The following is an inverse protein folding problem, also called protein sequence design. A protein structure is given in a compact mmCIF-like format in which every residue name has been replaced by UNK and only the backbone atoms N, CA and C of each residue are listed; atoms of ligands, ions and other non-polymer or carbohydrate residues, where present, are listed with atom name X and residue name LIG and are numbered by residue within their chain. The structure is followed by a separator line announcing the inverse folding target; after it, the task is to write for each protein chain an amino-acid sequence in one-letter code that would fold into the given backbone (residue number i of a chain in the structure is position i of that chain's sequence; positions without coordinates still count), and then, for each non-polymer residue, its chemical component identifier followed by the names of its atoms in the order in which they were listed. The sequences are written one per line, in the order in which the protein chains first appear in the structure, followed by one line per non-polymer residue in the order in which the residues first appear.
data_IF_257776826077
#
_entry.id   IF_257776826077
#
_cell.length_a   1.000
_cell.length_b   1.000
_cell.length_c   1.000
_cell.angle_alpha   90.00
_cell.angle_beta   90.00
_cell.angle_gamma   90.00
#
_symmetry.space_group_name_H-M   'P 1'
#
loop_
_entity.id
_entity.type
_entity.pdbx_description
1 polymer ?
#
# COMPACT_ATOMS: atom_id res chain seq x y z
N UNK A 1 -64.19 15.08 -3.35
CA UNK A 1 -63.76 15.33 -4.04
C UNK A 1 -63.30 17.05 -3.74
N UNK A 2 -62.15 17.17 -3.42
CA UNK A 2 -61.41 18.61 -2.96
C UNK A 2 -61.06 19.80 -4.38
N UNK A 3 -61.44 19.89 -4.41
CA UNK A 3 -61.03 20.78 -5.67
C UNK A 3 -60.25 22.25 -5.49
N UNK A 4 -59.25 22.43 -5.90
CA UNK A 4 -58.27 23.82 -5.62
C UNK A 4 -58.35 24.46 -6.36
N UNK A 5 -59.29 25.59 -6.39
CA UNK A 5 -59.20 26.91 -6.79
C UNK A 5 -58.40 27.58 -7.11
N UNK A 6 -57.82 28.06 -7.90
CA UNK A 6 -56.61 29.08 -8.43
C UNK A 6 -57.52 30.23 -9.37
N UNK A 7 -57.49 31.63 -8.48
CA UNK A 7 -58.09 32.79 -9.37
C UNK A 7 -57.23 33.77 -9.60
N UNK A 8 -57.04 33.87 -10.86
CA UNK A 8 -55.79 34.90 -11.54
C UNK A 8 -56.63 35.80 -12.73
N UNK A 9 -56.17 36.83 -12.59
CA UNK A 9 -56.80 37.87 -13.85
C UNK A 9 -55.48 38.31 -14.79
N UNK A 10 -55.82 37.82 -16.07
CA UNK A 10 -54.85 38.16 -16.76
C UNK A 10 -55.82 38.35 -18.27
N UNK A 11 -55.41 39.28 -18.97
CA UNK A 11 -56.32 40.30 -19.93
C UNK A 11 -55.48 39.56 -21.18
N UNK A 12 -54.99 39.15 -21.71
CA UNK A 12 -54.05 38.85 -23.04
C UNK A 12 -54.83 37.39 -23.80
N UNK A 13 -55.25 37.78 -25.04
CA UNK A 13 -56.22 36.44 -25.72
C UNK A 13 -55.69 36.37 -26.76
N UNK A 14 -55.43 35.20 -27.64
CA UNK A 14 -55.29 34.75 -28.84
C UNK A 14 -56.36 33.93 -29.35
N UNK A 15 -56.96 33.21 -28.35
CA UNK A 15 -58.47 32.64 -29.15
C UNK A 15 -59.68 32.39 -28.83
N UNK A 16 -60.78 32.35 -29.57
CA UNK A 16 -61.94 32.43 -28.99
C UNK A 16 -62.87 32.17 -28.60
N UNK A 17 -63.79 31.96 -27.94
CA UNK A 17 -64.41 31.33 -26.25
C UNK A 17 -65.40 30.45 -27.20
N UNK A 18 -65.59 29.24 -26.08
CA UNK A 18 -67.21 28.61 -26.07
C UNK A 18 -67.70 28.95 -24.89
N UNK A 19 -68.30 29.65 -24.52
CA UNK A 19 -69.26 30.17 -23.53
C UNK A 19 -70.37 29.10 -23.04
N UNK A 20 -69.61 28.64 -22.22
CA UNK A 20 -71.18 28.01 -20.98
C UNK A 20 -70.55 29.01 -19.53
N UNK A 21 -71.37 29.71 -18.74
CA UNK A 21 -71.94 30.54 -17.88
C UNK A 21 -70.64 31.02 -16.62
N UNK A 22 -69.88 32.20 -16.90
CA UNK A 22 -69.63 32.89 -15.80
C UNK A 22 -68.18 32.87 -15.60
N UNK A 23 -67.19 32.06 -15.44
CA UNK A 23 -65.77 32.33 -15.17
C UNK A 23 -64.87 32.16 -16.07
N UNK A 24 -64.06 32.89 -16.74
CA UNK A 24 -62.90 32.38 -17.27
C UNK A 24 -62.13 31.15 -16.61
N UNK A 25 -62.66 29.98 -17.39
CA UNK A 25 -61.58 29.18 -16.83
C UNK A 25 -61.22 28.20 -18.16
N UNK A 26 -60.03 28.21 -18.14
CA UNK A 26 -59.33 27.07 -18.79
C UNK A 26 -58.69 26.14 -18.18
N UNK A 27 -59.96 25.12 -18.27
CA UNK A 27 -59.16 23.29 -17.87
C UNK A 27 -58.60 22.84 -18.63
N UNK A 28 -56.83 22.93 -18.02
CA UNK A 28 -56.14 22.08 -18.19
C UNK A 28 -56.66 20.85 -17.88
N UNK A 29 -56.49 19.86 -18.96
CA UNK A 29 -56.76 18.54 -19.54
C UNK A 29 -55.99 17.23 -18.24
N UNK A 30 -56.33 18.18 -16.83
CA UNK A 30 -56.01 17.23 -15.90
C UNK A 30 -57.71 15.79 -15.57
N UNK A 31 -57.64 14.98 -16.31
CA UNK A 31 -58.30 14.19 -16.39
C UNK A 31 -57.99 13.75 -15.00
N UNK A 32 -59.05 14.02 -13.95
CA UNK A 32 -58.91 12.77 -12.63
C UNK A 32 -59.00 11.39 -12.90
N UNK A 33 -58.09 10.71 -12.76
CA UNK A 33 -58.02 9.22 -13.80
C UNK A 33 -56.66 9.21 -14.68
N UNK A 34 -55.97 10.06 -15.39
CA UNK A 34 -54.67 9.40 -15.65
C UNK A 34 -53.52 8.49 -15.11
N UNK A 35 -53.67 7.33 -14.38
CA UNK A 35 -52.84 6.91 -13.89
C UNK A 35 -51.67 7.32 -15.14
N UNK A 36 -50.12 7.33 -15.08
CA UNK A 36 -49.11 7.50 -15.35
C UNK A 36 -48.95 8.51 -16.32
N UNK A 37 -48.76 9.74 -16.09
CA UNK A 37 -48.35 10.68 -16.61
C UNK A 37 -46.86 10.46 -16.90
N UNK A 38 -46.70 10.14 -18.00
CA UNK A 38 -45.13 9.53 -18.13
C UNK A 38 -44.30 10.98 -18.60
N UNK A 39 -44.10 11.75 -18.37
CA UNK A 39 -43.69 13.16 -18.88
C UNK A 39 -42.19 12.94 -19.85
N UNK A 40 -42.31 13.28 -21.24
CA UNK A 40 -41.37 12.90 -22.38
C UNK A 40 -40.00 13.89 -21.70
N UNK A 41 -38.68 12.82 -21.72
CA UNK A 41 -37.73 14.00 -21.01
C UNK A 41 -37.43 14.67 -22.41
N UNK A 42 -37.58 14.25 -23.50
CA UNK A 42 -37.10 15.41 -25.15
C UNK A 42 -37.63 16.48 -25.42
N UNK A 43 -38.65 17.41 -24.15
CA UNK A 43 -39.70 18.22 -24.08
C UNK A 43 -38.69 19.01 -22.83
N UNK A 44 -37.69 18.26 -21.66
CA UNK A 44 -36.74 19.42 -20.63
C UNK A 44 -35.53 20.01 -21.72
N UNK A 45 -35.95 21.21 -21.93
CA UNK A 45 -34.34 21.94 -22.31
C UNK A 45 -33.50 21.83 -21.12
N UNK A 46 -31.98 21.32 -21.38
CA UNK A 46 -31.10 21.62 -20.68
C UNK A 46 -30.73 20.10 -19.69
N UNK A 47 -31.90 19.23 -19.69
CA UNK A 47 -31.87 17.93 -19.06
C UNK A 47 -30.42 16.97 -19.19
N UNK A 48 -29.60 17.44 -20.47
CA UNK A 48 -28.46 16.53 -20.49
C UNK A 48 -28.82 14.84 -20.90
N UNK A 49 -27.69 14.76 -21.77
CA UNK A 49 -27.46 13.02 -21.98
C UNK A 49 -27.69 12.14 -20.99
N UNK A 50 -27.25 12.15 -19.71
CA UNK A 50 -27.73 11.65 -18.55
C UNK A 50 -29.10 11.46 -18.05
N UNK A 51 -29.37 12.02 -18.09
CA UNK A 51 -31.26 12.56 -17.89
C UNK A 51 -31.85 11.60 -17.87
N UNK A 52 -31.96 11.28 -19.27
CA UNK A 52 -32.85 9.89 -19.70
C UNK A 52 -31.96 8.55 -19.61
N UNK A 53 -30.69 8.33 -19.25
CA UNK A 53 -29.77 7.07 -18.91
C UNK A 53 -30.62 6.07 -17.91
N UNK A 54 -30.82 5.43 -17.50
CA UNK A 54 -30.77 4.41 -16.97
C UNK A 54 -30.41 4.22 -15.66
N UNK A 55 -30.06 4.80 -14.33
CA UNK A 55 -29.22 4.22 -13.68
C UNK A 55 -28.97 2.77 -13.32
N UNK A 56 -27.67 2.29 -13.30
CA UNK A 56 -27.56 0.89 -12.25
C UNK A 56 -28.28 0.79 -10.73
N UNK A 57 -28.52 -0.76 -10.64
CA UNK A 57 -29.15 -0.98 -10.06
C UNK A 57 -28.41 -1.37 -8.78
N UNK A 58 -27.39 -1.69 -8.69
CA UNK A 58 -26.34 -2.06 -7.74
C UNK A 58 -25.17 -1.99 -8.31
N UNK A 59 -23.95 -1.75 -7.44
CA UNK A 59 -22.55 -1.48 -7.14
C UNK A 59 -21.91 -2.47 -7.98
N UNK A 60 -22.68 -3.25 -8.55
CA UNK A 60 -22.03 -4.39 -9.73
C UNK A 60 -23.08 -5.10 -10.94
N UNK A 61 -24.13 -3.62 -11.46
CA UNK A 61 -24.88 -3.67 -12.19
C UNK A 61 -23.83 -3.34 -13.82
N UNK A 62 -24.02 -4.97 -14.24
CA UNK A 62 -23.10 -5.09 -15.87
C UNK A 62 -24.34 -5.06 -16.92
N UNK A 63 -25.27 -4.07 -16.81
CA UNK A 63 -26.41 -4.03 -17.73
C UNK A 63 -25.61 -2.83 -18.31
N UNK A 64 -25.44 -3.20 -19.62
CA UNK A 64 -24.43 -2.08 -20.73
C UNK A 64 -25.31 -1.07 -20.77
N UNK A 65 -24.57 0.21 -20.70
CA UNK A 65 -25.45 1.81 -21.54
C UNK A 65 -26.08 2.36 -20.36
N UNK A 66 -25.98 1.80 -18.59
CA UNK A 66 -26.15 2.31 -17.88
C UNK A 66 -25.65 3.45 -17.30
N UNK A 67 -26.16 4.51 -16.50
CA UNK A 67 -25.58 5.78 -15.61
C UNK A 67 -25.09 5.25 -14.26
N UNK A 68 -24.12 5.28 -14.20
CA UNK A 68 -23.18 5.03 -12.95
C UNK A 68 -23.54 6.01 -11.81
N UNK A 69 -23.46 5.28 -10.85
CA UNK A 69 -23.86 6.39 -9.27
C UNK A 69 -22.11 5.88 -8.55
N UNK A 70 -22.16 7.25 -7.65
CA UNK A 70 -21.34 7.12 -6.92
C UNK A 70 -21.31 5.99 -6.18
N UNK A 71 -19.88 4.92 -6.24
CA UNK A 71 -19.79 3.44 -5.55
C UNK A 71 -20.27 2.57 -6.21
N UNK A 72 -20.50 2.54 -7.19
CA UNK A 72 -20.40 1.70 -8.14
C UNK A 72 -19.15 1.32 -8.43
N UNK A 73 -18.84 -0.31 -8.89
CA UNK A 73 -17.66 -0.64 -9.53
C UNK A 73 -16.47 0.28 -8.13
N UNK A 74 -16.33 0.71 -7.30
CA UNK A 74 -15.46 1.37 -6.36
C UNK A 74 -14.99 2.55 -6.15
N UNK A 75 -15.93 3.50 -7.83
CA UNK A 75 -15.70 4.77 -7.73
C UNK A 75 -16.20 5.37 -6.57
N UNK A 76 -15.66 6.23 -6.23
CA UNK A 76 -15.55 7.77 -5.34
C UNK A 76 -16.40 7.26 -3.40
N UNK A 77 -16.03 5.73 -3.20
CA UNK A 77 -15.76 5.25 -1.89
C UNK A 77 -14.60 5.26 -1.44
N UNK A 78 -14.55 5.14 0.19
CA UNK A 78 -13.22 5.25 0.95
C UNK A 78 -13.22 3.81 1.39
N UNK A 79 -14.60 3.30 1.58
CA UNK A 79 -14.51 2.23 1.54
C UNK A 79 -15.45 1.25 1.42
N UNK A 80 -15.63 -0.10 1.08
CA UNK A 80 -16.53 -0.96 0.44
C UNK A 80 -17.75 -1.06 1.38
N UNK A 81 -18.98 -1.23 0.74
CA UNK A 81 -20.16 -1.30 1.17
C UNK A 81 -20.14 -2.37 1.73
N UNK A 82 -20.31 -3.19 2.94
CA UNK A 82 -20.31 -4.07 3.36
C UNK A 82 -19.64 -4.71 4.49
N UNK A 83 -18.42 -3.94 5.18
CA UNK A 83 -17.66 -3.98 6.42
C UNK A 83 -16.59 -5.13 6.18
N UNK A 84 -16.21 -5.30 5.32
CA UNK A 84 -15.03 -6.23 4.80
C UNK A 84 -14.03 -6.28 5.61
N UNK A 85 -13.02 -7.07 6.32
CA UNK A 85 -12.02 -7.28 6.27
C UNK A 85 -11.14 -7.54 5.18
N UNK A 86 -9.90 -6.63 4.91
CA UNK A 86 -9.41 -6.75 4.05
C UNK A 86 -8.54 -7.85 3.57
N UNK A 87 -8.78 -8.61 3.38
CA UNK A 87 -8.82 -9.74 2.55
C UNK A 87 -9.02 -8.86 1.16
N UNK A 88 -7.88 -9.73 0.20
CA UNK A 88 -7.84 -9.03 -1.30
C UNK A 88 -8.68 -9.83 -2.03
N UNK A 89 -9.87 -9.65 -1.66
CA UNK A 89 -11.21 -10.09 -2.28
C UNK A 89 -11.74 -9.33 -3.41
N UNK A 90 -11.45 -10.51 -4.17
CA UNK A 90 -11.45 -10.52 -5.88
C UNK A 90 -12.96 -10.82 -6.52
N UNK A 91 -13.63 -11.56 -5.04
CA UNK A 91 -14.95 -11.72 -4.88
C UNK A 91 -16.22 -10.54 -6.23
N UNK A 92 -16.09 -9.52 -6.47
CA UNK A 92 -16.96 -9.01 -7.43
C UNK A 92 -16.31 -8.39 -8.84
N UNK A 93 -17.26 -8.77 -9.38
CA UNK A 93 -17.13 -8.86 -10.94
C UNK A 93 -16.51 -7.27 -11.69
N UNK A 94 -15.59 -7.32 -11.91
CA UNK A 94 -14.63 -6.15 -12.44
C UNK A 94 -15.14 -4.56 -11.49
N UNK A 95 -13.85 -4.10 -11.62
CA UNK A 95 -13.82 -3.05 -10.80
C UNK A 95 -12.27 -2.08 -10.19
N UNK A 96 -12.49 -0.95 -9.59
CA UNK A 96 -11.27 -0.78 -9.23
C UNK A 96 -11.95 -0.05 -7.40
N UNK A 97 -10.92 -0.72 -6.82
CA UNK A 97 -11.43 -0.46 -5.52
C UNK A 97 -10.31 -0.02 -4.77
N UNK A 98 -10.49 0.95 -3.93
CA UNK A 98 -9.74 1.48 -2.71
C UNK A 98 -9.44 0.56 -1.49
N UNK A 99 -8.12 0.30 -1.56
CA UNK A 99 -7.69 -0.55 -0.24
C UNK A 99 -7.05 0.30 0.63
N UNK A 100 -7.67 0.07 1.72
CA UNK A 100 -7.40 0.57 2.90
C UNK A 100 -7.63 -0.35 4.48
N UNK A 101 -6.61 -0.09 5.01
CA UNK A 101 -6.50 -0.51 6.64
C UNK A 101 -5.44 -0.45 7.21
N UNK A 102 -4.97 -1.23 8.67
CA UNK A 102 -3.94 -0.74 9.27
C UNK A 102 -2.87 -1.10 9.05
N UNK A 103 -2.59 -1.87 7.99
CA UNK A 103 -1.64 -2.60 6.92
C UNK A 103 -1.55 -1.74 5.95
N UNK A 104 -2.30 -2.08 5.14
CA UNK A 104 -2.17 -1.61 3.92
C UNK A 104 -2.61 -0.52 3.37
N UNK A 105 -2.23 0.56 2.27
CA UNK A 105 -3.08 0.94 1.63
C UNK A 105 -2.62 1.01 -0.01
N UNK A 106 -3.52 1.29 -0.99
CA UNK A 106 -3.99 1.34 -2.30
C UNK A 106 -4.81 1.08 -3.00
N UNK A 107 -4.33 0.18 -4.58
CA UNK A 107 -5.94 0.09 -5.21
C UNK A 107 -5.87 -1.62 -6.33
N UNK A 108 -6.97 -1.50 -6.03
CA UNK A 108 -7.34 -3.14 -6.22
C UNK A 108 -7.66 -2.92 -7.97
N UNK A 109 -7.92 -3.85 -8.43
CA UNK A 109 -8.33 -3.84 -10.24
C UNK A 109 -8.73 -5.42 -10.29
N UNK A 110 -10.46 -5.63 -9.90
CA UNK A 110 -10.70 -6.62 -10.43
C UNK A 110 -10.77 -6.99 -11.72
N UNK A 111 -10.96 -7.77 -12.04
CA UNK A 111 -11.26 -8.45 -13.75
C UNK A 111 -12.10 -9.16 -13.79
N UNK A 112 -12.62 -10.44 -13.08
CA UNK A 112 -13.78 -11.25 -13.19
C UNK A 112 -13.62 -11.68 -11.18
N UNK A 113 -14.82 -12.47 -10.66
CA UNK A 113 -15.00 -12.57 -9.58
C UNK A 113 -13.87 -13.50 -8.60
N UNK A 114 -12.67 -13.78 -9.58
CA UNK A 114 -11.65 -14.23 -9.12
C UNK A 114 -9.87 -14.10 -9.57
N UNK A 115 -9.91 -13.08 -10.37
CA UNK A 115 -8.96 -12.63 -10.70
C UNK A 115 -8.99 -11.10 -11.18
N UNK A 116 -7.48 -10.84 -10.62
CA UNK A 116 -6.95 -9.46 -11.30
C UNK A 116 -5.66 -8.53 -10.51
N UNK A 117 -5.70 -7.36 -10.29
CA UNK A 117 -4.10 -6.88 -10.30
C UNK A 117 -4.04 -5.55 -8.88
N UNK A 118 -3.58 -5.37 -7.86
CA UNK A 118 -3.01 -5.47 -6.59
C UNK A 118 -1.76 -4.26 -6.84
N UNK A 119 -2.08 -3.01 -6.45
CA UNK A 119 -0.90 -1.80 -6.16
C UNK A 119 -1.53 -1.43 -4.96
N UNK A 120 -0.67 -1.99 -4.22
CA UNK A 120 -0.30 -1.63 -2.55
C UNK A 120 0.55 -1.19 -1.87
N UNK A 121 0.84 -0.57 -0.85
CA UNK A 121 1.95 -0.58 0.21
C UNK A 121 1.70 -1.22 1.76
N UNK A 122 2.61 -1.19 1.89
CA UNK A 122 2.19 -0.75 3.86
C UNK A 122 3.57 -0.11 4.36
N UNK A 123 2.87 0.88 5.13
CA UNK A 123 3.56 1.35 6.12
C UNK A 123 4.29 0.87 7.20
N UNK A 124 3.74 -0.30 7.96
CA UNK A 124 3.81 -1.32 8.71
C UNK A 124 4.44 -2.89 8.53
N UNK A 125 4.37 -3.20 7.48
CA UNK A 125 5.07 -4.77 7.36
C UNK A 125 5.95 -4.43 6.23
N UNK A 126 7.21 -5.28 6.18
CA UNK A 126 8.30 -5.27 5.53
C UNK A 126 8.12 -6.02 4.36
N UNK A 127 7.55 -7.10 4.80
CA UNK A 127 7.42 -8.00 3.74
C UNK A 127 6.94 -7.92 2.51
N UNK A 128 6.31 -6.85 2.08
CA UNK A 128 6.22 -6.48 1.10
C UNK A 128 5.96 -4.66 0.57
N UNK A 129 6.59 -4.39 0.95
CA UNK A 129 6.97 -2.84 0.87
C UNK A 129 6.09 -2.52 0.29
N UNK A 130 6.14 -1.38 -0.60
CA UNK A 130 5.14 -1.38 -2.28
C UNK A 130 5.48 -2.48 -3.05
N UNK A 131 4.29 -3.17 -3.78
CA UNK A 131 4.00 -4.26 -4.63
C UNK A 131 2.98 -4.11 -5.50
N UNK A 132 3.08 -4.69 -6.27
CA UNK A 132 2.59 -5.16 -7.45
C UNK A 132 2.08 -6.89 -7.35
N UNK A 133 0.84 -7.42 -7.08
CA UNK A 133 0.22 -8.34 -6.67
C UNK A 133 -0.33 -9.21 -7.92
N UNK A 134 -0.34 -10.05 -8.74
CA UNK A 134 -1.28 -10.63 -9.42
C UNK A 134 -2.26 -11.87 -8.59
N UNK A 135 -3.57 -11.57 -8.43
CA UNK A 135 -4.63 -12.46 -7.52
C UNK A 135 -5.60 -13.30 -8.41
N UNK A 136 -5.37 -14.33 -8.10
CA UNK A 136 -5.59 -15.68 -8.56
C UNK A 136 -6.38 -16.33 -7.46
N UNK A 137 -7.83 -16.37 -7.34
CA UNK A 137 -8.43 -16.52 -6.51
C UNK A 137 -9.04 -15.65 -5.25
N UNK A 138 -10.04 -15.78 -5.01
CA UNK A 138 -10.35 -14.04 -4.09
C UNK A 138 -9.96 -13.69 -2.26
N UNK A 139 -8.73 -14.15 -2.65
CA UNK A 139 -8.05 -13.95 -0.94
C UNK A 139 -6.66 -13.47 -0.97
N UNK A 140 -5.77 -14.07 -2.03
CA UNK A 140 -4.17 -13.58 -1.79
C UNK A 140 -3.70 -13.39 -2.93
N UNK A 141 -2.57 -12.74 -3.12
CA UNK A 141 -1.82 -12.66 -4.79
C UNK A 141 -0.83 -13.93 -4.73
N UNK A 142 -1.07 -14.74 -5.93
CA UNK A 142 -0.95 -15.40 -5.79
C UNK A 142 1.18 -15.73 -6.72
N UNK A 143 1.25 -14.66 -6.95
CA UNK A 143 2.20 -14.06 -6.94
C UNK A 143 2.56 -12.45 -7.11
N UNK A 144 3.39 -11.97 -6.03
CA UNK A 144 3.88 -10.72 -5.61
C UNK A 144 5.29 -10.25 -6.73
N UNK A 145 5.03 -9.58 -7.37
CA UNK A 145 6.47 -8.62 -8.10
C UNK A 145 6.71 -7.42 -7.08
N UNK A 146 8.07 -7.70 -6.52
CA UNK A 146 8.41 -6.36 -5.81
C UNK A 146 8.68 -5.38 -6.44
N UNK A 147 9.15 -4.13 -6.38
CA UNK A 147 9.29 -2.87 -6.74
C UNK A 147 10.30 -2.81 -6.49
N UNK A 148 11.49 -2.46 -7.27
CA UNK A 148 12.86 -2.21 -7.24
C UNK A 148 12.86 -0.70 -7.15
N UNK A 149 13.44 0.00 -6.15
CA UNK A 149 13.04 1.36 -6.06
C UNK A 149 15.17 1.43 -5.88
N UNK A 150 15.18 3.21 -5.52
CA UNK A 150 16.51 3.68 -4.88
C UNK A 150 16.41 3.41 -3.53
N UNK A 151 15.28 2.74 -2.72
CA UNK A 151 15.41 2.53 -1.25
C UNK A 151 15.51 1.08 -0.92
N UNK A 152 15.90 -0.23 -1.78
CA UNK A 152 15.99 -1.26 -1.83
C UNK A 152 17.01 -2.06 -3.18
N UNK A 153 17.15 -0.97 -3.67
CA UNK A 153 18.28 -1.29 -4.82
C UNK A 153 19.54 0.50 -4.62
N UNK A 154 20.63 -0.02 -5.22
CA UNK A 154 21.57 0.50 -5.42
C UNK A 154 22.84 0.21 -6.89
N UNK A 155 22.66 1.72 -7.38
CA UNK A 155 23.11 1.70 -8.78
C UNK A 155 24.89 1.61 -9.12
N UNK A 156 25.54 0.78 -9.14
CA UNK A 156 27.11 0.55 -9.25
C UNK A 156 27.72 1.21 -10.26
N UNK A 157 29.08 1.88 -10.23
CA UNK A 157 30.23 3.04 -10.96
C UNK A 157 29.52 2.84 -12.58
N UNK A 158 29.08 1.64 -13.10
CA UNK A 158 28.91 1.09 -14.35
C UNK A 158 27.67 1.15 -14.88
N UNK A 159 26.45 1.52 -13.73
CA UNK A 159 24.85 1.68 -13.94
C UNK A 159 24.36 0.47 -13.54
N UNK A 160 24.28 -0.84 -12.67
CA UNK A 160 24.20 -1.67 -13.01
C UNK A 160 23.36 -2.27 -11.20
N UNK A 161 22.03 -2.13 -11.85
CA UNK A 161 21.07 -2.07 -10.48
C UNK A 161 21.65 -3.40 -9.92
N UNK A 162 22.09 -3.45 -8.23
CA UNK A 162 22.06 -4.45 -7.70
C UNK A 162 21.00 -4.19 -6.05
N UNK A 163 21.10 -5.53 -5.43
CA UNK A 163 20.19 -5.85 -4.14
C UNK A 163 21.39 -4.77 -3.21
N UNK A 164 20.30 -4.11 -2.79
CA UNK A 164 20.91 -2.83 -1.69
C UNK A 164 20.13 -2.58 -0.51
N UNK A 165 20.24 -3.89 0.29
CA UNK A 165 19.45 -3.93 1.29
C UNK A 165 20.27 -5.25 2.34
N UNK A 166 19.79 -5.00 3.84
CA UNK A 166 20.82 -3.70 4.55
C UNK A 166 21.82 -3.47 3.96
N UNK A 167 22.41 -1.95 3.89
CA UNK A 167 23.80 -1.45 3.52
C UNK A 167 24.94 -0.20 4.51
N UNK A 168 25.52 -0.49 4.89
CA UNK A 168 25.87 -0.04 5.60
C UNK A 168 27.15 1.09 4.38
N UNK A 169 27.25 2.45 4.28
CA UNK A 169 28.74 2.81 4.09
C UNK A 169 29.51 3.00 4.99
N UNK A 170 30.57 2.34 4.51
CA UNK A 170 32.13 2.87 6.33
C UNK A 170 32.85 3.69 5.38
N UNK A 171 33.17 4.89 6.60
CA UNK A 171 34.04 5.99 6.13
C UNK A 171 35.54 5.65 6.79
N UNK A 172 36.23 6.02 7.01
CA UNK A 172 37.66 6.29 7.62
C UNK A 172 36.98 6.80 9.09
N UNK A 173 35.92 7.38 9.23
CA UNK A 173 35.95 8.10 10.97
C UNK A 173 34.33 7.53 11.42
N UNK A 174 33.28 7.65 10.23
CA UNK A 174 32.13 7.15 10.45
C UNK A 174 31.39 6.41 9.49
N UNK A 175 30.19 6.05 9.65
CA UNK A 175 29.29 5.17 8.90
C UNK A 175 28.20 5.84 8.73
N UNK A 176 27.56 5.75 7.31
CA UNK A 176 26.00 6.30 7.19
C UNK A 176 25.30 4.52 6.72
N UNK A 177 24.08 4.58 7.18
CA UNK A 177 23.26 3.95 7.08
C UNK A 177 22.44 3.85 6.52
N UNK A 178 21.84 2.76 5.78
CA UNK A 178 19.91 3.15 5.20
C UNK A 178 19.10 2.68 5.81
N UNK A 179 17.91 3.32 5.38
CA UNK A 179 16.58 2.68 6.62
C UNK A 179 16.21 1.47 7.00
N UNK A 180 16.99 0.33 6.12
CA UNK A 180 17.10 -1.37 6.54
C UNK A 180 18.24 -1.83 7.65
N UNK A 181 19.05 -0.83 7.27
CA UNK A 181 20.59 -0.59 8.34
C UNK A 181 20.50 -0.52 9.92
N UNK A 182 19.47 0.83 9.70
CA UNK A 182 19.33 1.22 10.94
C UNK A 182 18.53 0.91 11.87
N UNK A 183 17.55 -0.37 11.67
CA UNK A 183 17.33 -1.25 12.23
C UNK A 183 17.70 -2.30 13.14
N UNK A 184 18.96 -2.62 13.02
CA UNK A 184 20.02 -3.16 13.49
C UNK A 184 20.33 -1.99 14.26
N UNK A 185 21.00 -2.29 15.49
CA UNK A 185 21.73 -1.77 16.29
C UNK A 185 23.48 -1.35 16.26
N UNK A 186 23.38 -0.82 15.19
CA UNK A 186 24.51 -0.84 14.41
C UNK A 186 25.80 0.38 14.59
N UNK A 187 26.97 0.07 14.93
CA UNK A 187 27.49 1.24 15.72
C UNK A 187 29.30 0.93 15.13
N UNK A 188 30.10 2.28 14.39
CA UNK A 188 31.61 1.23 14.61
C UNK A 188 32.26 1.85 15.22
N UNK A 189 32.96 1.06 16.04
CA UNK A 189 34.17 1.04 16.74
C UNK A 189 35.42 0.50 15.97
N UNK A 190 36.94 2.39 15.86
CA UNK A 190 38.07 2.14 15.59
C UNK A 190 38.59 1.89 16.56
N UNK A 191 39.52 0.81 15.95
CA UNK A 191 40.67 -0.17 16.74
C UNK A 191 41.99 0.08 16.57
N UNK A 192 41.88 1.00 15.30
CA UNK A 192 43.00 1.30 14.60
C UNK A 192 43.37 2.04 13.17
N UNK A 193 44.36 2.38 12.58
CA UNK A 193 44.70 2.30 11.63
C UNK A 193 44.04 1.42 10.43
N UNK A 194 43.65 2.15 9.99
CA UNK A 194 42.57 1.61 8.77
C UNK A 194 42.23 -0.11 9.51
N UNK A 195 41.39 0.18 10.85
CA UNK A 195 41.22 -1.16 11.65
C UNK A 195 39.28 -0.66 11.77
N UNK A 196 38.44 -1.40 11.82
CA UNK A 196 37.08 -0.89 11.85
C UNK A 196 36.58 -2.25 11.76
N UNK A 197 35.83 -2.20 13.42
CA UNK A 197 34.43 -2.96 13.66
C UNK A 197 33.25 -2.52 13.54
N UNK A 198 32.21 -2.88 13.14
CA UNK A 198 30.93 -2.69 12.51
C UNK A 198 30.21 -3.75 14.17
N UNK A 199 29.70 -3.13 14.91
CA UNK A 199 28.60 -4.10 15.60
C UNK A 199 27.66 -4.46 15.58
N UNK A 200 26.72 -5.02 16.26
CA UNK A 200 25.80 -4.93 16.35
C UNK A 200 24.86 -5.35 15.07
N UNK A 201 25.78 -6.00 13.89
CA UNK A 201 25.03 -6.82 12.92
C UNK A 201 24.40 -8.13 13.02
N UNK A 202 23.75 -8.72 12.42
CA UNK A 202 23.96 -9.69 11.97
C UNK A 202 24.59 -10.84 10.52
N UNK A 203 25.53 -10.24 10.70
CA UNK A 203 26.55 -10.08 10.06
C UNK A 203 26.50 -10.16 7.99
N UNK A 204 27.29 -10.55 7.61
CA UNK A 204 26.87 -10.04 5.82
C UNK A 204 25.62 -10.59 5.36
N UNK A 205 25.33 -10.22 4.23
CA UNK A 205 24.35 -10.79 3.21
C UNK A 205 24.85 -12.00 3.09
N UNK A 206 23.50 -13.35 2.92
CA UNK A 206 23.74 -14.62 2.36
C UNK A 206 23.76 -14.73 0.89
N UNK A 207 23.10 -14.01 -0.36
CA UNK A 207 22.43 -13.99 -1.40
C UNK A 207 23.45 -12.63 -2.43
N UNK A 208 23.83 -12.72 -3.40
CA UNK A 208 24.82 -11.84 -3.60
C UNK A 208 26.03 -11.32 -3.50
N UNK A 209 25.84 -9.67 -3.30
CA UNK A 209 26.88 -9.20 -3.04
C UNK A 209 27.44 -8.86 -1.11
N UNK A 210 28.33 -8.32 -1.13
CA UNK A 210 28.62 -8.58 0.30
C UNK A 210 29.58 -7.67 0.64
N UNK A 211 30.58 -6.72 -0.37
CA UNK A 211 31.41 -6.08 0.11
C UNK A 211 31.81 -5.46 -1.42
N UNK A 212 31.93 -4.19 -1.51
CA UNK A 212 32.27 -2.94 -2.45
C UNK A 212 33.12 -2.24 -2.15
N UNK A 213 35.00 -2.55 -2.58
CA UNK A 213 35.42 -1.37 -2.28
C UNK A 213 35.86 0.10 -3.27
N UNK A 214 36.15 1.21 -3.07
CA UNK A 214 36.15 1.88 -3.97
C UNK A 214 37.13 1.86 -4.55
N UNK A 215 36.88 2.77 -6.19
CA UNK A 215 37.38 2.20 -7.14
C UNK A 215 37.99 3.81 -7.92
N UNK A 216 39.07 3.56 -7.99
CA UNK A 216 39.77 4.99 -8.99
C UNK A 216 39.00 4.81 -10.45
N UNK A 217 39.39 6.30 -11.08
CA UNK A 217 38.85 6.62 -12.56
C UNK A 217 39.17 5.19 -13.34
N UNK A 218 40.38 4.76 -12.90
CA UNK A 218 40.85 3.41 -14.18
C UNK A 218 40.45 2.30 -13.51
N UNK A 219 39.34 2.12 -12.82
CA UNK A 219 38.20 1.11 -12.05
C UNK A 219 39.32 0.17 -11.07
N UNK A 220 40.86 0.74 -10.60
CA UNK A 220 41.69 0.14 -9.92
C UNK A 220 40.75 0.20 -8.59
N UNK A 221 41.06 -0.45 -7.57
CA UNK A 221 40.25 -0.34 -6.08
C UNK A 221 41.50 0.26 -5.42
N UNK A 222 41.26 0.92 -4.61
CA UNK A 222 42.01 2.13 -3.80
C UNK A 222 42.57 1.81 -2.65
N UNK A 223 42.13 0.68 -1.87
CA UNK A 223 42.55 -0.12 -0.64
C UNK A 223 42.87 -1.45 -0.96
N UNK A 224 43.74 -2.23 0.00
CA UNK A 224 43.04 -3.33 -0.11
C UNK A 224 42.25 -3.68 1.18
N UNK A 225 41.01 -4.97 1.49
CA UNK A 225 40.37 -5.05 2.37
C UNK A 225 40.14 -6.77 2.57
N UNK A 226 40.82 -6.68 3.93
CA UNK A 226 40.44 -8.04 5.06
C UNK A 226 39.41 -7.80 5.62
N UNK A 227 38.42 -8.78 5.84
CA UNK A 227 36.97 -9.06 6.06
C UNK A 227 36.73 -10.12 7.15
N UNK A 228 36.35 -10.69 8.41
CA UNK A 228 35.88 -11.55 8.83
C UNK A 228 34.77 -11.11 9.96
N UNK A 229 33.47 -12.26 9.62
CA UNK A 229 32.40 -11.97 10.44
C UNK A 229 32.54 -12.58 11.66
N UNK A 230 32.47 -11.94 12.60
CA UNK A 230 32.73 -12.97 14.58
C UNK A 230 31.79 -13.34 14.63
N UNK A 231 32.19 -14.69 15.88
CA UNK A 231 30.95 -15.35 16.34
C UNK A 231 29.76 -14.76 16.42
N UNK A 232 29.35 -13.66 17.30
CA UNK A 232 28.42 -12.83 17.46
C UNK A 232 27.60 -11.86 16.42
N UNK A 233 27.98 -12.26 14.94
CA UNK A 233 27.35 -11.32 14.04
C UNK A 233 28.46 -10.05 13.65
N UNK A 234 29.31 -9.64 14.66
CA UNK A 234 30.06 -8.22 14.13
C UNK A 234 31.04 -8.39 13.17
N UNK A 235 31.44 -7.50 12.33
CA UNK A 235 31.77 -7.32 11.63
C UNK A 235 33.29 -6.11 11.62
N UNK A 236 34.53 -7.42 11.53
CA UNK A 236 35.46 -6.66 11.00
C UNK A 236 35.98 -6.70 10.35
N UNK A 237 36.69 -5.17 9.78
CA UNK A 237 36.93 -4.36 8.07
C UNK A 237 38.22 -4.43 8.65
N UNK A 238 39.19 -4.68 7.98
CA UNK A 238 41.03 -4.03 8.27
C UNK A 238 41.14 -3.56 6.74
N UNK A 239 41.70 -2.60 6.90
CA UNK A 239 42.02 -1.91 5.35
C UNK A 239 43.76 -1.62 5.18
N UNK A 240 44.39 -2.16 3.80
CA UNK A 240 45.67 -2.34 3.58
C UNK A 240 46.47 -1.59 2.35
N UNK A 241 47.51 -1.09 2.30
CA UNK A 241 47.93 -1.19 1.13
C UNK A 241 48.53 -2.22 0.56
N UNK A 242 48.19 -1.90 -0.74
CA UNK A 242 48.05 -3.04 -2.05
C UNK A 242 49.91 -3.39 -2.27
N UNK A 243 50.16 -4.75 -2.31
CA UNK A 243 51.78 -5.15 -2.66
C UNK A 243 51.33 -6.05 -3.97
N UNK A 244 52.39 -6.14 -4.54
CA UNK A 244 52.08 -7.13 -5.70
C UNK A 244 53.38 -8.06 -5.17
N UNK A 245 52.34 -9.27 -5.26
CA UNK A 245 53.05 -10.82 -4.96
C UNK A 245 53.39 -11.30 -6.23
N UNK A 246 55.11 -11.71 -6.20
CA UNK A 246 55.66 -12.00 -7.18
C UNK A 246 55.12 -13.78 -7.26
N UNK A 247 54.65 -13.92 -6.26
CA UNK A 247 54.84 -16.02 -6.40
C UNK A 247 53.43 -16.46 -6.65
N UNK A 248 52.63 -15.42 -6.22
CA UNK A 248 51.26 -15.56 -6.66
C UNK A 248 50.55 -14.74 -7.69
N UNK A 249 51.66 -13.71 -8.54
CA UNK A 249 51.83 -12.73 -9.66
C UNK A 249 50.21 -11.78 -9.18
N UNK A 250 49.84 -11.62 -8.33
CA UNK A 250 49.07 -11.02 -8.08
C UNK A 250 48.63 -9.51 -7.42
N UNK A 251 48.06 -8.64 -6.93
CA UNK A 251 47.82 -7.77 -6.18
C UNK A 251 47.03 -8.36 -4.99
N UNK A 252 48.11 -8.24 -3.68
CA UNK A 252 47.34 -8.68 -2.13
C UNK A 252 47.51 -7.25 -1.50
N UNK A 253 46.57 -7.73 0.17
CA UNK A 253 46.62 -6.74 1.07
C UNK A 253 48.34 -7.08 1.48
N UNK A 254 49.13 -5.55 1.31
CA UNK A 254 49.84 -5.47 2.65
C UNK A 254 49.83 -5.84 4.09
N UNK A 255 49.77 -6.51 4.37
CA UNK A 255 49.32 -7.06 6.00
C UNK A 255 50.23 -6.07 7.31
N UNK A 256 51.50 -5.87 6.38
CA UNK A 256 52.59 -5.13 7.54
C UNK A 256 52.36 -3.20 7.16
N UNK A 257 51.43 -2.57 5.93
CA UNK A 257 50.82 -1.36 5.94
C UNK A 257 49.20 -1.78 5.88
N UNK A 258 49.26 -1.19 7.49
CA UNK A 258 47.58 -0.69 7.42
C UNK A 258 47.35 0.47 6.51
N UNK A 259 46.29 1.04 5.96
CA UNK A 259 45.83 2.21 5.27
C UNK A 259 44.42 2.76 5.40
N UNK A 260 44.17 4.07 5.89
CA UNK A 260 43.13 4.60 6.23
C UNK A 260 42.40 4.70 5.04
N UNK A 261 40.71 4.46 4.77
CA UNK A 261 39.99 4.85 3.96
C UNK A 261 40.18 6.16 3.31
N UNK A 262 40.64 6.15 1.73
CA UNK A 262 40.73 7.84 1.37
C UNK A 262 39.27 8.44 1.77
N UNK A 263 40.05 9.74 2.18
CA UNK A 263 38.78 10.76 2.33
C UNK A 263 37.93 10.99 1.31
N UNK A 264 36.29 10.92 1.36
CA UNK A 264 35.49 11.10 0.40
C UNK A 264 35.33 9.92 -0.28
N UNK A 265 36.02 8.71 0.05
CA UNK A 265 35.27 7.15 -0.26
C UNK A 265 34.88 6.63 0.69
N UNK A 266 34.10 5.40 0.45
CA UNK A 266 33.67 4.66 1.39
C UNK A 266 33.63 3.39 0.82
N UNK A 267 33.57 2.05 1.54
CA UNK A 267 33.36 0.85 1.60
C UNK A 267 32.05 0.22 1.49
N UNK A 268 31.32 -0.06 0.52
CA UNK A 268 29.62 -0.37 1.16
C UNK A 268 29.68 -1.87 1.41
N UNK A 269 29.03 -1.57 2.69
CA UNK A 269 29.12 -3.52 2.95
C UNK A 269 27.65 -3.98 3.11
N UNK A 270 27.27 -5.20 2.76
CA UNK A 270 25.83 -5.50 2.50
C UNK A 270 25.41 -6.59 3.85
N UNK A 271 24.71 -5.85 4.95
CA UNK A 271 24.37 -6.79 6.48
C UNK A 271 23.20 -7.98 5.12
N UNK A 272 23.30 -9.26 6.23
CA UNK A 272 22.16 -10.10 6.25
C UNK A 272 20.99 -9.32 6.91
N UNK A 273 19.68 -9.04 6.87
CA UNK A 273 18.74 -8.59 6.58
C UNK A 273 18.05 -9.37 7.90
N UNK A 274 17.33 -8.43 8.88
CA UNK A 274 16.57 -8.66 10.11
C UNK A 274 15.59 -9.72 9.04
N UNK A 275 14.99 -10.76 10.12
CA UNK A 275 13.81 -12.08 9.80
C UNK A 275 12.47 -11.22 10.51
N UNK A 276 11.94 -10.51 9.20
CA UNK A 276 10.40 -10.55 9.44
C UNK A 276 9.89 -11.14 9.91
N UNK A 277 9.68 -10.76 11.65
CA UNK A 277 8.55 -11.55 12.78
C UNK A 277 7.55 -11.19 12.29
N UNK A 278 6.86 -12.00 11.15
CA UNK A 278 5.17 -12.28 10.64
C UNK A 278 4.47 -12.71 11.72
N UNK A 279 4.29 -11.60 12.50
CA UNK A 279 3.16 -12.58 13.88
C UNK A 279 2.33 -13.12 13.03
N UNK A 280 2.53 -14.38 12.58
CA UNK A 280 1.21 -15.36 12.54
C UNK A 280 1.07 -16.04 14.06
N UNK A 281 0.54 -15.17 14.96
CA UNK A 281 0.25 -15.66 16.10
C UNK A 281 -1.32 -16.51 15.68
N UNK A 282 -2.02 -17.14 16.07
CA UNK A 282 -3.21 -17.83 15.72
C UNK A 282 -3.97 -17.44 16.04
N UNK A 283 -5.03 -16.81 15.60
CA UNK A 283 -6.28 -16.25 16.45
C UNK A 283 -6.84 -16.74 17.49
N UNK A 284 -6.33 -17.65 17.81
CA UNK A 284 -6.72 -18.33 19.43
C UNK A 284 -5.75 -17.72 20.19
N UNK A 285 -4.62 -17.18 20.16
CA UNK A 285 -3.82 -16.56 20.87
C UNK A 285 -4.28 -15.12 21.54
N UNK A 286 -4.74 -14.48 20.71
CA UNK A 286 -5.79 -13.04 21.16
C UNK A 286 -6.57 -13.33 22.56
N UNK A 287 -5.94 -12.15 23.63
CA UNK A 287 -6.90 -12.14 24.67
C UNK A 287 -8.44 -12.27 24.14
N UNK A 288 -8.82 -13.58 23.82
CA UNK A 288 -10.76 -12.99 24.10
C UNK A 288 -10.80 -13.29 25.23
N UNK A 289 -12.26 -12.45 25.39
CA UNK A 289 -12.86 -11.98 26.74
C UNK A 289 -12.55 -12.95 28.56
N UNK A 290 -12.13 -14.22 27.83
CA UNK A 290 -11.39 -15.21 29.41
C UNK A 290 -10.33 -14.23 30.02
N UNK A 291 -9.24 -13.65 29.43
CA UNK A 291 -7.91 -12.81 29.62
C UNK A 291 -8.53 -11.50 30.57
N UNK A 292 -9.93 -10.73 29.65
CA UNK A 292 -10.33 -9.42 30.51
C UNK A 292 -10.85 -10.31 32.08
N UNK A 293 -11.48 -11.49 31.94
CA UNK A 293 -12.32 -11.56 33.00
C UNK A 293 -11.75 -12.55 34.27
N UNK A 294 -10.44 -12.85 33.69
CA UNK A 294 -9.29 -13.37 34.49
C UNK A 294 -8.86 -11.84 35.34
N UNK A 295 -8.94 -11.10 34.67
CA UNK A 295 -7.76 -10.53 34.93
C UNK A 295 -9.14 -9.30 36.20
N UNK A 296 -10.39 -8.76 35.74
CA UNK A 296 -10.98 -8.77 36.45
C UNK A 296 -11.22 -9.36 37.93
N UNK A 297 -11.23 -10.92 37.66
CA UNK A 297 -11.29 -11.53 39.17
C UNK A 297 -10.33 -11.18 40.01
N UNK A 298 -9.17 -11.66 39.67
CA UNK A 298 -7.62 -10.87 39.78
C UNK A 298 -7.82 -9.72 40.63
N UNK A 299 -8.49 -8.34 40.52
CA UNK A 299 -8.45 -7.13 40.62
C UNK A 299 -9.85 -6.64 41.48
N UNK A 300 -10.39 -8.31 41.71
CA UNK A 300 -11.57 -8.04 42.81
C UNK A 300 -13.02 -7.06 42.38
N UNK A 301 -12.88 -7.17 41.09
CA UNK A 301 -14.20 -6.54 40.40
C UNK A 301 -15.38 -7.45 39.46
N UNK A 302 -16.69 -7.22 40.33
CA UNK A 302 -17.48 -8.27 39.93
C UNK A 302 -17.87 -8.34 38.57
N UNK A 303 -17.89 -9.27 37.73
CA UNK A 303 -18.32 -9.38 35.81
C UNK A 303 -19.72 -8.42 36.09
N UNK A 304 -19.44 -7.95 34.75
CA UNK A 304 -21.02 -7.21 34.50
C UNK A 304 -21.93 -8.51 34.18
N UNK A 305 -23.42 -8.37 34.47
CA UNK A 305 -24.36 -9.19 34.69
C UNK A 305 -24.82 -8.87 32.94
N UNK A 306 -24.54 -10.96 32.78
CA UNK A 306 -25.17 -10.92 31.29
C UNK A 306 -26.78 -10.65 31.33
N UNK A 307 -27.77 -9.55 30.60
CA UNK A 307 -29.06 -9.72 30.95
C UNK A 307 -29.52 -11.00 29.64
N UNK A 308 -29.74 -12.13 30.27
CA UNK A 308 -30.48 -13.21 29.42
C UNK A 308 -31.58 -12.46 28.92
N UNK A 309 -32.07 -11.72 28.15
CA UNK A 309 -33.34 -11.54 27.49
C UNK A 309 -33.69 -12.31 26.24
N UNK A 310 -33.33 -13.86 26.40
CA UNK A 310 -33.75 -14.56 25.37
C UNK A 310 -35.38 -14.09 25.04
N UNK A 311 -35.36 -13.19 24.27
CA UNK A 311 -37.15 -13.35 23.85
C UNK A 311 -37.50 -13.25 22.27
N UNK A 312 -37.93 -14.54 22.34
CA UNK A 312 -38.48 -15.05 20.80
C UNK A 312 -39.20 -14.24 19.47
N UNK A 313 -38.45 -13.94 18.36
CA UNK A 313 -39.54 -13.92 17.37
C UNK A 313 -38.20 -13.77 15.88
#
# INVERSE_FOLDING_TARGET
MANLVFKFSWDHRPFPYNSAQGKRQFMLPFASGIPNLNPRWDQIQGGGNAATGTLTTSPTDMTPGRVLRVGDYGYGTFSTPGGYTPALDMSRIGGIFTILNGVYAGVAISTNSTDGIIFAGSPTTTAYGQFIGVVRSSTLPNTTHIFKTDRNTTVDGNGFIKAASPIVKLFSDHIELNDEAERQPITLEKLGTGDYLIKGSLGFAKEGWYIEIPKDANGNTVVAVVYETLENGDISIKTFKRKFDIETAAIIADLSNPLEIPEGRWIDIRLFEEPIVVSAAPMEFQPTNLSEAVAAAMAGVEPPEISDTDETL
#
